data_IF_045985841669
#
_entry.id   IF_045985841669
#
_cell.length_a   1.000
_cell.length_b   1.000
_cell.length_c   1.000
_cell.angle_alpha   90.00
_cell.angle_beta   90.00
_cell.angle_gamma   90.00
#
_symmetry.space_group_name_H-M   'P 1'
#
loop_
_entity.id
_entity.type
_entity.pdbx_description
1 polymer ?
#
# COMPACT_ATOMS: atom_id res chain seq x y z
N UNK A 1 -37.23 9.00 -6.31
CA UNK A 1 -36.23 9.62 -5.52
C UNK A 1 -35.33 8.96 -4.70
N UNK A 2 -35.98 7.43 -3.87
CA UNK A 2 -34.72 6.71 -3.32
C UNK A 2 -33.86 6.27 -4.62
N UNK A 3 -34.06 5.76 -5.69
CA UNK A 3 -33.22 4.87 -6.46
C UNK A 3 -31.91 6.06 -7.43
N UNK A 4 -32.90 7.75 -7.51
CA UNK A 4 -31.54 8.88 -7.73
C UNK A 4 -30.22 8.69 -6.79
N UNK A 5 -30.84 9.22 -5.67
CA UNK A 5 -29.89 9.44 -4.32
C UNK A 5 -29.07 8.24 -4.17
N UNK A 6 -29.62 6.55 -4.25
CA UNK A 6 -28.48 5.55 -3.99
C UNK A 6 -27.69 5.77 -5.49
N UNK A 7 -28.08 5.97 -6.43
CA UNK A 7 -27.22 6.07 -7.63
C UNK A 7 -25.91 7.04 -7.78
N UNK A 8 -26.49 8.04 -6.91
CA UNK A 8 -25.14 9.31 -7.04
C UNK A 8 -24.39 8.50 -5.50
N UNK A 9 -25.00 8.46 -5.04
CA UNK A 9 -24.30 7.46 -3.22
C UNK A 9 -22.92 6.96 -4.22
N UNK A 10 -23.51 5.97 -4.83
CA UNK A 10 -22.55 4.86 -5.32
C UNK A 10 -21.89 5.31 -6.20
N UNK A 11 -21.81 6.27 -7.02
CA UNK A 11 -21.13 6.83 -7.86
C UNK A 11 -19.84 7.70 -7.23
N UNK A 12 -19.98 8.63 -6.12
CA UNK A 12 -19.45 9.17 -5.37
C UNK A 12 -18.19 8.18 -4.08
N UNK A 13 -18.85 7.02 -3.58
CA UNK A 13 -18.02 6.31 -3.28
C UNK A 13 -16.96 5.78 -4.12
N UNK A 14 -17.77 5.06 -5.28
CA UNK A 14 -16.62 4.63 -6.57
C UNK A 14 -15.27 5.75 -6.98
N UNK A 15 -15.84 6.95 -6.64
CA UNK A 15 -14.86 7.74 -7.32
C UNK A 15 -13.99 8.40 -6.04
N UNK A 16 -14.49 8.31 -5.05
CA UNK A 16 -13.34 8.85 -3.66
C UNK A 16 -12.82 7.57 -3.41
N UNK A 17 -13.28 6.25 -3.45
CA UNK A 17 -12.20 5.00 -3.45
C UNK A 17 -11.33 4.74 -4.61
N UNK A 18 -11.51 5.00 -5.66
CA UNK A 18 -10.81 4.70 -6.66
C UNK A 18 -9.32 5.84 -6.55
N UNK A 19 -9.69 7.24 -6.70
CA UNK A 19 -8.86 8.65 -6.25
C UNK A 19 -8.37 8.80 -5.18
N UNK A 20 -8.91 8.28 -3.81
CA UNK A 20 -8.68 8.03 -2.67
C UNK A 20 -7.34 7.00 -2.67
N UNK A 21 -7.68 5.89 -3.24
CA UNK A 21 -6.44 4.93 -3.36
C UNK A 21 -5.13 5.40 -4.19
N UNK A 22 -5.44 6.04 -5.20
CA UNK A 22 -4.26 6.70 -5.84
C UNK A 22 -3.68 7.45 -5.36
N UNK A 23 -4.09 8.74 -4.85
CA UNK A 23 -3.79 10.00 -3.96
C UNK A 23 -2.78 8.72 -2.76
N UNK A 24 -3.42 8.01 -1.82
CA UNK A 24 -2.57 7.70 -1.02
C UNK A 24 -1.26 6.83 -1.81
N UNK A 25 -1.24 5.87 -2.75
CA UNK A 25 -0.45 5.30 -3.15
C UNK A 25 1.00 6.08 -3.54
N UNK A 26 0.49 7.43 -4.15
CA UNK A 26 1.52 8.65 -4.76
C UNK A 26 2.37 9.46 -3.62
N UNK A 27 1.31 9.28 -2.51
CA UNK A 27 1.87 10.28 -1.45
C UNK A 27 2.66 9.50 -0.44
N UNK A 28 2.58 7.75 -0.15
CA UNK A 28 3.17 6.91 0.14
C UNK A 28 4.51 6.91 -0.43
N UNK A 29 4.44 6.63 -1.75
CA UNK A 29 5.79 6.54 -2.54
C UNK A 29 6.88 7.55 -2.44
N UNK A 30 5.89 9.17 -2.25
CA UNK A 30 7.17 10.09 -2.30
C UNK A 30 7.29 10.39 -0.37
N UNK A 31 7.24 9.55 0.39
CA UNK A 31 7.16 9.16 1.62
C UNK A 31 8.62 8.71 1.68
N UNK A 32 8.26 7.60 1.02
CA UNK A 32 9.75 6.44 0.74
C UNK A 32 11.19 7.03 0.45
N UNK A 33 10.92 7.94 0.01
CA UNK A 33 12.26 8.63 -0.35
C UNK A 33 12.77 9.30 0.92
N UNK A 34 12.07 9.56 2.19
CA UNK A 34 12.55 9.94 3.16
C UNK A 34 13.75 8.67 3.82
N UNK A 35 14.61 9.31 4.34
CA UNK A 35 15.98 8.37 5.18
C UNK A 35 15.02 7.90 6.17
N UNK A 36 14.19 8.53 6.99
CA UNK A 36 13.37 7.89 8.67
C UNK A 36 12.38 6.52 7.72
N UNK A 37 12.25 7.02 6.55
CA UNK A 37 11.27 5.23 6.44
C UNK A 37 12.36 4.12 5.68
N UNK A 38 13.35 4.35 5.24
CA UNK A 38 14.15 3.86 4.77
C UNK A 38 14.81 2.61 5.86
N UNK A 39 15.07 3.35 7.09
CA UNK A 39 15.16 3.08 8.15
C UNK A 39 14.43 1.90 9.20
N UNK A 40 13.40 2.58 9.04
CA UNK A 40 11.75 1.47 9.59
C UNK A 40 11.85 0.74 9.11
N UNK A 41 11.96 0.41 7.55
CA UNK A 41 11.66 -0.90 6.52
C UNK A 41 12.90 -1.65 6.58
N UNK A 42 14.40 -0.96 6.88
CA UNK A 42 15.02 -2.25 7.47
C UNK A 42 15.05 -2.93 8.69
N UNK A 43 14.43 -2.00 10.26
CA UNK A 43 14.18 -2.56 10.79
C UNK A 43 12.89 -3.93 11.13
N UNK A 44 12.35 -3.15 10.00
CA UNK A 44 10.96 -4.42 10.04
C UNK A 44 11.30 -5.41 9.29
N UNK A 45 12.41 -5.41 7.97
CA UNK A 45 13.11 -6.74 6.92
C UNK A 45 13.92 -7.36 7.66
N UNK A 46 14.73 -7.18 8.98
CA UNK A 46 15.48 -7.58 9.34
C UNK A 46 15.48 -8.41 10.40
N UNK A 47 14.33 -8.90 10.56
CA UNK A 47 13.22 -8.90 11.61
C UNK A 47 12.86 -10.22 11.22
N UNK A 48 12.88 -9.98 9.61
CA UNK A 48 12.19 -11.04 8.71
C UNK A 48 12.93 -11.97 8.16
N UNK A 49 12.55 -13.37 8.06
CA UNK A 49 13.65 -14.14 7.47
C UNK A 49 13.29 -14.26 5.78
N UNK A 50 12.19 -13.18 5.21
CA UNK A 50 11.75 -13.86 3.74
C UNK A 50 12.34 -12.89 2.89
N UNK A 51 12.93 -11.57 3.56
CA UNK A 51 13.39 -10.25 3.14
C UNK A 51 14.59 -9.98 3.47
N UNK A 52 15.21 -10.42 4.81
CA UNK A 52 16.35 -9.91 5.45
C UNK A 52 17.73 -10.52 3.95
N UNK A 53 17.73 -11.19 3.37
CA UNK A 53 18.86 -12.08 2.38
C UNK A 53 18.73 -10.32 1.18
N UNK A 54 17.34 -9.92 1.16
CA UNK A 54 17.78 -9.03 0.00
C UNK A 54 18.73 -7.48 0.34
N UNK A 55 18.64 -7.20 1.78
CA UNK A 55 19.76 -6.17 2.32
C UNK A 55 21.12 -6.83 2.08
N UNK A 56 21.35 -7.91 1.58
CA UNK A 56 23.02 -8.40 1.28
C UNK A 56 22.96 -7.96 0.08
N UNK A 57 22.05 -7.93 -1.18
CA UNK A 57 22.51 -7.70 -2.32
C UNK A 57 22.29 -6.16 -2.70
N UNK A 58 21.13 -5.74 -2.33
CA UNK A 58 20.58 -4.68 -2.59
C UNK A 58 20.44 -3.07 -0.81
N UNK A 59 20.91 -2.19 -1.16
CA UNK A 59 21.58 -1.06 -0.07
C UNK A 59 19.23 -0.78 -0.04
N UNK A 60 19.70 -0.87 1.19
CA UNK A 60 17.70 -0.27 1.87
C UNK A 60 17.43 0.94 0.69
N UNK A 61 17.96 2.01 0.41
CA UNK A 61 17.64 3.04 0.08
C UNK A 61 17.64 3.04 -1.52
N UNK A 62 18.10 1.81 -2.36
CA UNK A 62 17.40 1.61 -3.38
C UNK A 62 16.44 0.80 -4.03
N UNK A 63 16.55 0.34 -2.24
CA UNK A 63 15.13 -0.94 -2.43
C UNK A 63 13.69 -0.32 -2.13
N UNK A 64 13.74 0.62 -0.96
CA UNK A 64 12.76 1.60 -0.62
C UNK A 64 12.57 2.39 -1.77
N UNK A 65 13.44 3.30 -2.79
CA UNK A 65 12.66 4.07 -3.87
C UNK A 65 12.20 3.07 -5.11
N UNK A 66 13.18 1.94 -5.16
CA UNK A 66 12.20 1.06 -6.13
C UNK A 66 10.64 1.06 -5.60
N UNK A 67 10.75 0.70 -5.14
CA UNK A 67 8.97 0.32 -4.13
C UNK A 67 8.27 1.85 -4.30
N UNK A 68 8.94 3.06 -4.26
CA UNK A 68 8.35 4.16 -4.00
C UNK A 68 8.09 4.78 -5.58
N UNK A 69 8.55 4.33 -6.58
CA UNK A 69 8.46 4.44 -8.30
C UNK A 69 7.06 3.18 -8.06
N UNK A 70 6.82 2.27 -7.67
CA UNK A 70 6.38 1.07 -8.21
C UNK A 70 4.33 2.17 -7.65
N UNK A 71 5.14 2.62 -5.97
CA UNK A 71 3.54 2.84 -5.77
C UNK A 71 3.40 4.33 -6.22
N UNK A 72 3.95 5.15 -6.85
CA UNK A 72 3.45 6.24 -7.64
C UNK A 72 3.04 5.61 -8.74
N UNK A 73 3.32 5.02 -9.64
CA UNK A 73 3.23 4.40 -10.72
C UNK A 73 1.82 3.97 -10.67
N UNK A 74 1.68 2.90 -9.57
CA UNK A 74 0.57 1.76 -9.50
C UNK A 74 -0.33 3.19 -9.30
N UNK A 75 -0.50 4.18 -7.97
CA UNK A 75 -1.64 4.57 -8.00
C UNK A 75 -1.89 5.85 -9.01
N UNK A 76 -0.95 6.48 -9.87
CA UNK A 76 -1.32 7.20 -11.33
C UNK A 76 -1.86 6.03 -12.48
N UNK A 77 -2.01 4.99 -12.36
CA UNK A 77 -2.25 3.82 -13.36
C UNK A 77 -3.63 3.72 -12.85
N UNK A 78 -4.01 3.79 -11.64
CA UNK A 78 -5.91 3.42 -11.06
C UNK A 78 -6.18 4.49 -11.59
N UNK A 79 -5.53 5.97 -11.26
CA UNK A 79 -6.58 7.21 -11.30
C UNK A 79 -6.78 7.53 -13.16
N UNK A 80 -5.94 6.73 -13.75
CA UNK A 80 -6.05 6.74 -14.94
C UNK A 80 -7.08 5.77 -15.90
N UNK A 81 -7.67 5.26 -14.94
CA UNK A 81 -9.27 4.25 -15.71
C UNK A 81 -10.35 4.65 -16.47
N UNK A 82 -10.32 6.34 -16.85
CA UNK A 82 -10.97 6.99 -17.77
C UNK A 82 -11.00 7.10 -18.84
N UNK A 83 -9.31 7.31 -18.96
CA UNK A 83 -8.00 7.07 -20.11
C UNK A 83 -8.04 5.68 -20.70
N UNK A 84 -7.91 4.63 -19.47
CA UNK A 84 -7.35 3.05 -20.11
C UNK A 84 -7.55 1.88 -18.97
N UNK A 85 -9.02 0.99 -19.33
CA UNK A 85 -8.88 0.13 -18.36
C UNK A 85 -7.95 -0.43 -18.01
N UNK A 86 -6.94 -0.86 -19.50
CA UNK A 86 -5.90 -1.51 -19.45
C UNK A 86 -4.88 -1.31 -18.78
N UNK A 87 -4.36 0.13 -18.26
CA UNK A 87 -3.45 0.78 -17.40
C UNK A 87 -3.70 0.44 -16.15
N UNK A 88 -5.38 0.65 -15.32
CA UNK A 88 -6.02 0.35 -13.87
C UNK A 88 -6.15 -0.70 -13.27
N UNK A 89 -6.11 -1.96 -14.45
CA UNK A 89 -5.78 -3.24 -14.01
C UNK A 89 -4.26 -3.55 -13.45
N UNK A 90 -3.56 -3.15 -14.65
CA UNK A 90 -1.91 -3.32 -13.92
C UNK A 90 -1.45 -2.31 -12.87
N UNK A 91 -2.17 -1.07 -12.51
CA UNK A 91 -1.99 0.00 -11.73
C UNK A 91 -2.25 -0.98 -10.20
N UNK A 92 -4.41 -1.32 -10.26
CA UNK A 92 -4.62 -2.26 -9.09
C UNK A 92 -3.97 -3.62 -8.89
N UNK A 93 -3.36 -4.65 -9.89
CA UNK A 93 -2.20 -5.61 -9.47
C UNK A 93 -1.15 -5.30 -8.91
N UNK A 94 -0.46 -3.74 -9.57
CA UNK A 94 1.03 -3.53 -8.45
C UNK A 94 0.71 -2.70 -7.21
N UNK A 95 -0.59 -2.50 -6.89
CA UNK A 95 -0.91 -1.97 -5.71
C UNK A 95 -0.88 -3.10 -4.99
N UNK A 96 -1.77 -4.47 -4.75
CA UNK A 96 -2.09 -5.30 -4.39
C UNK A 96 -0.35 -6.11 -4.44
N UNK A 97 0.41 -6.44 -5.31
CA UNK A 97 1.43 -6.95 -4.61
C UNK A 97 2.35 -5.95 -3.61
N UNK A 98 2.07 -4.84 -3.84
CA UNK A 98 2.73 -3.76 -2.64
C UNK A 98 2.61 -4.36 -1.66
N UNK A 99 0.81 -3.78 -1.39
CA UNK A 99 0.41 -4.21 -0.24
C UNK A 99 0.96 -5.54 0.71
N UNK A 100 0.70 -6.85 -0.61
CA UNK A 100 0.38 -8.15 0.22
C UNK A 100 2.11 -8.10 0.74
N UNK A 101 3.02 -7.90 -0.11
CA UNK A 101 4.62 -7.71 0.82
C UNK A 101 4.46 -7.31 2.02
N UNK A 102 4.07 -5.93 1.99
CA UNK A 102 4.12 -5.06 3.28
C UNK A 102 3.50 -5.62 4.41
N UNK A 103 2.02 -6.51 4.09
CA UNK A 103 1.28 -7.28 5.01
C UNK A 103 2.20 -8.59 5.83
N UNK A 104 3.10 -9.10 4.57
CA UNK A 104 3.91 -10.24 5.00
C UNK A 104 5.25 -9.98 6.16
N UNK A 105 5.82 -9.10 5.88
CA UNK A 105 6.87 -7.77 6.12
C UNK A 105 5.96 -7.92 6.93
N UNK A 106 5.28 -7.10 7.95
CA UNK A 106 4.88 -6.84 9.09
C UNK A 106 4.34 -7.99 9.82
N UNK A 107 3.85 -8.94 9.22
CA UNK A 107 2.93 -10.00 10.08
C UNK A 107 4.17 -11.07 10.67
N UNK A 108 5.49 -11.10 9.63
CA UNK A 108 6.53 -12.19 10.44
C UNK A 108 7.38 -10.96 11.05
N UNK A 109 7.27 -10.36 11.79
CA UNK A 109 8.48 -9.23 12.17
C UNK A 109 7.33 -8.71 13.59
N UNK A 110 8.60 -9.14 14.45
CA UNK A 110 8.18 -9.11 15.54
C UNK A 110 8.06 -7.37 16.06
N UNK A 111 8.09 -6.41 15.20
CA UNK A 111 7.79 -5.15 15.75
C UNK A 111 6.62 -4.55 15.65
N UNK A 112 4.81 -5.72 15.97
CA UNK A 112 3.97 -5.38 15.40
C UNK A 112 3.34 -4.39 16.79
N UNK A 113 3.58 -5.26 17.98
CA UNK A 113 3.36 -4.65 19.14
C UNK A 113 4.36 -3.29 19.48
N UNK A 114 3.95 -2.64 20.48
CA UNK A 114 4.38 -1.31 21.05
C UNK A 114 5.63 -2.05 22.44
N UNK A 115 7.04 -1.69 22.37
CA UNK A 115 7.51 -2.41 22.77
C UNK A 115 7.34 -2.06 24.45
N UNK A 116 7.01 -2.87 25.25
CA UNK A 116 6.91 -2.55 26.55
C UNK A 116 5.58 -2.41 26.99
N UNK A 117 4.23 -2.02 26.44
CA UNK A 117 2.73 -2.40 26.55
C UNK A 117 2.18 -3.72 25.54
N UNK A 118 2.94 -4.12 25.26
CA UNK A 118 2.03 -5.57 24.47
C UNK A 118 0.78 -5.73 23.69
N UNK A 119 -0.02 -6.59 23.70
CA UNK A 119 -1.49 -6.37 23.13
C UNK A 119 -2.21 -5.12 24.40
N UNK A 120 -3.35 -4.69 23.87
CA UNK A 120 -3.65 -4.36 22.18
C UNK A 120 -2.70 -3.04 21.76
N UNK A 121 -1.62 -2.17 22.40
CA UNK A 121 -0.93 -1.38 21.47
C UNK A 121 -0.60 -1.67 20.46
N UNK A 122 -0.24 -1.07 19.39
CA UNK A 122 0.30 -1.20 18.04
C UNK A 122 1.19 -0.43 17.95
N UNK A 123 2.91 -0.92 17.56
CA UNK A 123 3.51 0.59 17.23
C UNK A 123 3.38 0.82 16.08
N UNK A 124 3.85 2.05 15.17
CA UNK A 124 4.06 2.42 13.94
C UNK A 124 3.87 1.61 12.84
N UNK A 125 4.50 -0.06 13.35
CA UNK A 125 4.25 -1.28 12.41
C UNK A 125 3.14 -1.78 12.49
N UNK A 126 2.73 -2.08 13.35
CA UNK A 126 1.02 -2.38 13.52
C UNK A 126 0.15 -1.62 13.33
N UNK A 127 0.51 -0.17 13.30
CA UNK A 127 -0.39 0.70 12.76
C UNK A 127 -0.20 0.82 10.71
N UNK A 128 1.07 0.45 10.13
CA UNK A 128 1.26 0.51 8.79
C UNK A 128 0.51 -0.98 8.29
N UNK A 129 0.49 -2.23 9.36
CA UNK A 129 0.06 -3.52 8.93
C UNK A 129 -1.37 -3.27 8.93
N UNK A 130 -2.06 -2.61 9.83
CA UNK A 130 -3.40 -2.83 9.45
C UNK A 130 -3.88 -2.02 8.56
N UNK A 131 -3.14 -0.66 7.92
CA UNK A 131 -3.18 0.42 6.67
C UNK A 131 -3.38 -0.65 5.67
N UNK A 132 -2.31 -1.61 5.35
CA UNK A 132 -2.03 -1.57 4.13
C UNK A 132 -3.32 -3.03 4.04
N UNK A 133 -3.75 -3.51 5.14
CA UNK A 133 -4.72 -4.53 5.11
C UNK A 133 -6.42 -3.75 3.95
N UNK A 134 -6.54 -2.78 4.64
CA UNK A 134 -7.73 -1.99 3.78
C UNK A 134 -7.45 -1.44 2.53
N UNK A 135 -5.96 -1.08 2.02
CA UNK A 135 -5.63 -0.76 0.89
C UNK A 135 -5.10 -1.97 0.30
N UNK A 136 -4.89 -3.24 0.23
CA UNK A 136 -4.96 -4.34 -0.29
C UNK A 136 -6.53 -4.81 -0.52
N UNK A 137 -7.31 -4.26 -0.02
CA UNK A 137 -8.63 -4.31 -0.52
C UNK A 137 -9.30 -3.52 -1.24
N UNK A 138 -8.66 -2.32 -1.22
CA UNK A 138 -9.18 -1.11 -2.14
C UNK A 138 -8.71 -1.28 -3.37
N UNK A 139 -7.41 -2.15 -3.59
CA UNK A 139 -6.85 -2.37 -4.51
C UNK A 139 -7.31 -3.24 -5.43
N UNK A 140 -7.72 -4.45 -4.53
CA UNK A 140 -8.63 -5.41 -5.15
C UNK A 140 -10.08 -5.46 -5.75
N UNK A 141 -10.59 -4.43 -5.04
CA UNK A 141 -11.82 -3.63 -5.74
C UNK A 141 -11.44 -2.64 -6.92
N UNK A 142 -10.80 -2.07 -7.25
CA UNK A 142 -10.37 -1.59 -8.22
C UNK A 142 -9.75 -1.76 -9.34
N UNK A 143 -9.02 -3.25 -9.22
CA UNK A 143 -8.74 -4.43 -9.85
C UNK A 143 -10.39 -4.87 -11.05
N UNK A 144 -11.00 -5.03 -9.60
CA UNK A 144 -11.94 -6.33 -10.52
C UNK A 144 -13.12 -4.75 -11.02
N UNK A 145 -13.09 -3.40 -10.45
CA UNK A 145 -14.11 -2.14 -11.09
C UNK A 145 -13.34 -2.22 -12.62
N UNK A 146 -11.98 -3.23 -13.02
CA UNK A 146 -11.28 -2.30 -13.97
C UNK A 146 -11.16 -3.31 -15.11
N UNK A 147 -11.47 -4.54 -14.62
CA UNK A 147 -11.48 -6.23 -15.75
C UNK A 147 -13.15 -5.48 -16.33
#
# INVERSE_FOLDING_TARGET
MRSLFKKSMLSLARFLFRYGLGLILIWLGVLKFKNTEAHYIEQAMSQTVLFSWMLKYITIYAFTSIIAWMQIISGLFIMLKPVSRKLSVWGGLLAMVIFFAGILVFFSSGVVWHSGYGFPELSRAGQAFLKDFILFGAAAWCLSDSL
#
